data_IF_043727808861
#
_entry.id   IF_043727808861
#
_cell.length_a   1.000
_cell.length_b   1.000
_cell.length_c   1.000
_cell.angle_alpha   90.00
_cell.angle_beta   90.00
_cell.angle_gamma   90.00
#
_symmetry.space_group_name_H-M   'P 1'
#
loop_
_entity.id
_entity.type
_entity.pdbx_description
1 polymer ?
#
# COMPACT_ATOMS: atom_id res chain seq x y z
N UNK A 1 14.62 0.04 14.33
CA UNK A 1 13.24 -0.33 15.27
C UNK A 1 13.46 0.93 16.32
N UNK A 2 12.76 2.35 16.45
CA UNK A 2 13.09 3.66 16.94
C UNK A 2 12.31 3.65 18.24
N UNK A 3 12.51 3.90 19.25
CA UNK A 3 11.96 3.86 20.32
C UNK A 3 11.52 5.76 20.74
N UNK A 4 10.83 6.19 21.07
CA UNK A 4 10.28 7.69 21.65
C UNK A 4 11.09 7.74 23.02
N UNK A 5 10.85 8.72 23.42
CA UNK A 5 11.53 9.43 24.64
C UNK A 5 10.39 8.95 25.89
N UNK A 6 9.78 8.06 25.63
CA UNK A 6 8.36 7.41 26.62
C UNK A 6 8.89 6.15 26.53
N UNK A 7 9.36 5.47 25.50
CA UNK A 7 9.71 4.14 25.54
C UNK A 7 8.33 3.76 24.52
N UNK A 8 7.85 4.30 24.06
CA UNK A 8 6.65 3.89 22.67
C UNK A 8 7.41 2.96 21.38
N UNK A 9 6.69 2.80 20.98
CA UNK A 9 7.36 2.21 19.44
C UNK A 9 6.61 3.53 18.30
N UNK A 10 7.84 3.67 17.80
CA UNK A 10 7.44 4.80 16.69
C UNK A 10 7.84 3.96 14.82
N UNK A 11 6.80 3.81 14.19
CA UNK A 11 7.12 3.49 13.22
C UNK A 11 8.39 4.38 12.27
N UNK A 12 8.65 3.51 11.64
CA UNK A 12 10.19 4.12 11.31
C UNK A 12 9.27 5.13 9.96
N UNK A 13 10.61 6.56 9.42
CA UNK A 13 10.10 7.36 8.81
C UNK A 13 9.72 6.68 7.50
N UNK A 14 10.60 5.99 7.00
CA UNK A 14 10.50 5.36 5.52
C UNK A 14 9.07 4.63 5.48
N UNK A 15 8.74 3.85 6.65
CA UNK A 15 7.38 3.00 6.63
C UNK A 15 6.21 4.48 6.74
N UNK A 16 6.09 5.22 6.84
CA UNK A 16 5.28 6.48 7.28
C UNK A 16 5.27 7.13 5.98
N UNK A 17 6.51 7.41 5.09
CA UNK A 17 6.45 7.90 3.87
C UNK A 17 6.05 6.71 2.98
N UNK A 18 6.58 5.55 2.88
CA UNK A 18 5.36 4.50 1.93
C UNK A 18 4.09 4.18 2.61
N UNK A 19 3.70 4.63 3.85
CA UNK A 19 2.01 4.30 4.10
C UNK A 19 1.30 5.84 3.21
N UNK A 20 1.57 7.03 3.44
CA UNK A 20 1.54 7.93 2.84
C UNK A 20 1.18 8.24 1.61
N UNK A 21 2.36 7.43 0.60
CA UNK A 21 2.56 7.51 -0.72
C UNK A 21 1.27 6.47 -1.13
N UNK A 22 0.99 5.03 -0.44
CA UNK A 22 -0.01 4.02 -0.80
C UNK A 22 -1.05 5.07 -0.62
N UNK A 23 -1.59 5.81 0.06
CA UNK A 23 -2.84 6.51 0.76
C UNK A 23 -3.12 7.15 -0.63
N UNK A 24 -2.24 7.85 -1.30
CA UNK A 24 -2.23 8.80 -2.18
C UNK A 24 -2.60 7.67 -3.31
N UNK A 25 -2.46 6.70 -3.67
CA UNK A 25 -2.11 6.09 -4.63
C UNK A 25 -3.72 5.63 -4.38
N UNK A 26 -4.41 4.74 -3.51
CA UNK A 26 -5.64 4.37 -3.26
C UNK A 26 -6.31 5.47 -3.36
N UNK A 27 -6.44 6.52 -2.84
CA UNK A 27 -7.36 7.97 -3.21
C UNK A 27 -7.18 8.14 -4.67
N UNK A 28 -6.20 8.67 -5.68
CA UNK A 28 -6.16 9.05 -6.83
C UNK A 28 -6.26 7.87 -7.85
N UNK A 29 -6.24 6.87 -7.43
CA UNK A 29 -6.52 5.36 -8.69
C UNK A 29 -7.48 4.47 -8.43
N UNK A 30 -7.72 3.93 -7.23
CA UNK A 30 -8.09 2.87 -7.10
C UNK A 30 -9.53 3.07 -6.49
N UNK A 31 -9.78 4.04 -5.71
CA UNK A 31 -11.26 4.18 -5.28
C UNK A 31 -12.71 4.99 -6.33
N UNK A 32 -11.05 5.91 -6.91
CA UNK A 32 -12.02 6.37 -8.52
C UNK A 32 -12.66 5.20 -9.56
N UNK A 33 -12.09 4.17 -9.14
CA UNK A 33 -12.56 3.22 -10.37
C UNK A 33 -13.36 2.19 -10.08
N UNK A 34 -13.36 1.58 -8.63
CA UNK A 34 -14.13 1.03 -7.98
C UNK A 34 -15.35 1.62 -7.88
N UNK A 35 -15.56 3.09 -7.58
CA UNK A 35 -16.34 3.60 -7.37
C UNK A 35 -17.71 3.86 -8.82
N UNK A 36 -16.86 3.45 -9.93
CA UNK A 36 -17.54 2.91 -11.16
C UNK A 36 -17.76 1.57 -11.22
N UNK A 37 -17.32 0.20 -10.39
CA UNK A 37 -17.89 -0.36 -10.40
C UNK A 37 -19.36 -1.38 -9.85
N UNK A 38 -20.01 -1.84 -10.62
CA UNK A 38 -21.06 -2.48 -9.30
C UNK A 38 -20.68 -3.44 -8.42
N UNK A 39 -21.56 -3.13 -7.58
CA UNK A 39 -21.42 -3.47 -6.33
C UNK A 39 -20.81 -4.85 -5.78
N UNK A 40 -21.52 -5.57 -6.99
CA UNK A 40 -21.22 -7.16 -6.68
C UNK A 40 -19.89 -7.59 -7.63
N UNK A 41 -19.13 -6.17 -7.96
CA UNK A 41 -17.82 -6.96 -8.55
C UNK A 41 -17.03 -7.41 -7.55
N UNK A 42 -16.51 -8.58 -8.58
CA UNK A 42 -15.46 -9.63 -7.52
C UNK A 42 -14.01 -8.87 -8.37
N UNK A 43 -13.84 -7.91 -8.58
CA UNK A 43 -12.20 -7.23 -9.12
C UNK A 43 -12.46 -6.40 -10.59
N UNK A 44 -11.86 -5.88 -10.56
CA UNK A 44 -11.52 -5.02 -11.95
C UNK A 44 -11.54 -6.24 -13.41
N UNK A 45 -11.98 -5.00 -13.90
CA UNK A 45 -11.96 -5.41 -15.60
C UNK A 45 -10.21 -5.42 -16.28
N UNK A 46 -10.04 -6.42 -16.81
CA UNK A 46 -8.56 -6.92 -17.45
C UNK A 46 -7.85 -5.80 -17.62
N UNK A 47 -8.07 -4.44 -18.17
CA UNK A 47 -7.63 -3.53 -19.30
C UNK A 47 -7.29 -2.31 -18.05
N UNK A 48 -8.22 -1.97 -17.00
CA UNK A 48 -8.12 -1.32 -15.86
C UNK A 48 -6.88 -2.09 -14.76
N UNK A 49 -7.03 -3.08 -14.78
CA UNK A 49 -6.40 -3.63 -13.59
C UNK A 49 -4.77 -3.47 -14.50
N UNK A 50 -4.03 -4.04 -15.63
CA UNK A 50 -2.91 -3.74 -16.21
C UNK A 50 -2.73 -2.27 -16.20
N UNK A 51 -3.25 -1.19 -16.55
CA UNK A 51 -3.17 0.22 -16.25
C UNK A 51 -2.78 0.50 -14.63
N UNK A 52 -3.59 0.37 -14.26
CA UNK A 52 -3.41 0.04 -12.59
C UNK A 52 -2.04 -0.15 -11.72
N UNK A 53 -2.05 -1.50 -12.10
CA UNK A 53 -0.68 -1.87 -11.92
C UNK A 53 0.49 -1.85 -12.83
N UNK A 54 0.61 -0.99 -13.96
CA UNK A 54 1.67 0.06 -14.64
C UNK A 54 1.67 1.37 -13.68
N UNK A 55 1.00 2.16 -12.61
CA UNK A 55 1.14 3.02 -12.51
C UNK A 55 1.94 2.40 -10.81
N UNK A 56 1.34 1.78 -10.62
CA UNK A 56 1.90 1.07 -9.09
C UNK A 56 3.05 0.73 -9.35
N UNK A 57 3.84 -0.15 -10.07
CA UNK A 57 5.07 -0.56 -10.90
C UNK A 57 6.20 1.16 -10.97
N UNK A 58 5.62 2.16 -11.74
CA UNK A 58 6.05 3.39 -11.97
C UNK A 58 6.59 4.30 -9.96
N UNK A 59 5.59 4.30 -9.20
CA UNK A 59 5.45 4.71 -7.91
C UNK A 59 6.48 3.45 -6.80
N UNK A 60 7.27 2.32 -7.28
CA UNK A 60 7.63 1.56 -6.76
C UNK A 60 6.90 0.99 -6.06
N UNK A 61 5.51 0.72 -5.78
CA UNK A 61 4.94 0.20 -5.15
C UNK A 61 4.58 -1.40 -5.26
N UNK A 62 5.32 -1.89 -6.13
CA UNK A 62 5.38 -3.10 -6.53
C UNK A 62 6.61 -4.02 -6.55
N UNK A 63 6.22 -5.38 -6.05
CA UNK A 63 7.30 -5.99 -5.84
C UNK A 63 7.75 -5.60 -4.57
N UNK A 64 6.92 -5.01 -3.65
CA UNK A 64 8.05 -4.96 -2.11
C UNK A 64 8.22 -5.84 -1.71
N UNK A 65 9.82 -6.01 -1.05
CA UNK A 65 9.64 -7.10 -0.54
C UNK A 65 8.95 -6.90 1.19
N UNK A 66 7.96 -8.16 1.00
CA UNK A 66 7.85 -8.60 2.50
C UNK A 66 8.67 -9.26 3.12
N UNK A 67 9.57 -8.72 3.72
CA UNK A 67 10.46 -9.25 4.62
C UNK A 67 9.45 -9.74 5.40
N UNK A 68 9.60 -11.41 5.56
CA UNK A 68 8.85 -12.65 6.45
C UNK A 68 9.19 -11.90 8.05
N UNK A 69 8.08 -11.16 8.63
CA UNK A 69 8.45 -11.20 10.00
C UNK A 69 8.80 -12.35 10.84
N UNK A 70 9.73 -12.31 11.40
CA UNK A 70 10.33 -13.59 12.02
C UNK A 70 9.88 -13.19 13.32
N UNK A 71 8.48 -13.44 13.69
CA UNK A 71 8.01 -12.93 15.44
C UNK A 71 9.51 -13.43 16.42
N UNK A 72 9.55 -12.16 17.27
CA UNK A 72 10.34 -12.13 18.51
C UNK A 72 10.31 -13.51 19.04
N UNK A 73 11.12 -13.71 19.90
CA UNK A 73 10.82 -14.74 20.62
C UNK A 73 10.38 -14.28 22.13
N UNK A 74 9.77 -14.48 22.82
CA UNK A 74 8.77 -14.26 24.10
C UNK A 74 10.01 -14.38 25.34
#
# INVERSE_FOLDING_TARGET
>A
MSVDGTGAWKLPEELVLLRDTVRRFMAAYVHPIEDTLPHDSIGLPRDQLVELQAKARQLGLWALQTRRISAAPG
#
